data_IF_517724079806
#
_entry.id   IF_517724079806
#
_cell.length_a   1.000
_cell.length_b   1.000
_cell.length_c   1.000
_cell.angle_alpha   90.00
_cell.angle_beta   90.00
_cell.angle_gamma   90.00
#
_symmetry.space_group_name_H-M   'P 1'
#
loop_
_entity.id
_entity.type
_entity.pdbx_description
1 polymer ?
#
# COMPACT_ATOMS: atom_id res chain seq x y z
N UNK A 1 -5.37 -15.59 -33.58
CA UNK A 1 -4.51 -14.74 -33.68
C UNK A 1 -3.36 -14.43 -32.85
N UNK A 2 -3.65 -14.48 -31.70
CA UNK A 2 -2.39 -14.36 -30.51
C UNK A 2 -1.55 -15.63 -30.78
N UNK A 3 -1.59 -16.92 -31.29
CA UNK A 3 -0.95 -17.60 -32.20
C UNK A 3 0.44 -17.37 -32.94
N UNK A 4 -0.13 -16.38 -33.88
CA UNK A 4 0.82 -16.15 -34.91
C UNK A 4 1.83 -14.68 -34.32
N UNK A 5 1.66 -14.51 -33.20
CA UNK A 5 2.21 -12.91 -32.77
C UNK A 5 3.48 -13.43 -32.36
N UNK A 6 4.54 -12.57 -32.82
CA UNK A 6 6.03 -12.25 -32.56
C UNK A 6 5.90 -12.02 -31.00
N UNK A 7 7.50 -12.00 -30.44
CA UNK A 7 7.61 -12.06 -28.97
C UNK A 7 7.48 -10.37 -28.77
N UNK A 8 7.63 -9.32 -29.98
CA UNK A 8 7.64 -8.23 -29.53
C UNK A 8 6.60 -7.39 -29.76
N UNK A 9 5.51 -8.20 -30.49
CA UNK A 9 4.03 -7.72 -30.85
C UNK A 9 3.20 -8.15 -29.68
N UNK A 10 3.31 -9.34 -28.89
CA UNK A 10 3.24 -10.01 -27.64
C UNK A 10 3.68 -9.02 -26.56
N UNK A 11 5.28 -8.51 -26.09
CA UNK A 11 5.27 -7.33 -25.58
C UNK A 11 4.18 -6.26 -25.31
N UNK A 12 4.18 -5.45 -26.73
CA UNK A 12 3.65 -4.00 -26.60
C UNK A 12 2.05 -4.74 -26.55
N UNK A 13 0.93 -5.49 -26.86
CA UNK A 13 -0.14 -5.87 -26.66
C UNK A 13 0.09 -6.37 -24.93
N UNK A 14 0.49 -6.69 -24.71
CA UNK A 14 0.72 -6.92 -23.13
C UNK A 14 0.81 -5.78 -22.05
N UNK A 15 1.62 -5.15 -22.63
CA UNK A 15 1.78 -3.24 -22.64
C UNK A 15 0.58 -2.41 -22.74
N UNK A 16 -0.11 -2.64 -23.49
CA UNK A 16 -1.25 -1.70 -23.98
C UNK A 16 -2.67 -2.45 -23.12
N UNK A 17 -2.54 -3.66 -23.35
CA UNK A 17 -3.65 -4.46 -21.86
C UNK A 17 -3.50 -3.80 -20.64
N UNK A 18 -2.20 -3.97 -20.40
CA UNK A 18 -1.62 -3.83 -18.73
C UNK A 18 -2.65 -2.20 -18.54
N UNK A 19 -1.83 -1.33 -19.43
CA UNK A 19 -2.51 0.13 -19.53
C UNK A 19 -3.70 0.37 -19.32
N UNK A 20 -4.69 -0.15 -19.98
CA UNK A 20 -5.78 -0.13 -20.10
C UNK A 20 -6.62 -1.24 -18.99
N UNK A 21 -6.27 -2.60 -18.44
CA UNK A 21 -6.26 -2.49 -17.40
C UNK A 21 -6.38 -1.43 -15.90
N UNK A 22 -4.95 -0.97 -15.41
CA UNK A 22 -4.81 -0.09 -14.85
C UNK A 22 -6.14 1.18 -14.51
N UNK A 23 -6.07 1.74 -15.97
CA UNK A 23 -7.19 3.07 -16.32
C UNK A 23 -8.39 2.37 -15.72
N UNK A 24 -8.42 1.29 -16.29
CA UNK A 24 -10.02 0.39 -15.71
C UNK A 24 -10.30 0.32 -14.28
N UNK A 25 -8.87 0.13 -13.44
CA UNK A 25 -8.83 -0.47 -11.82
C UNK A 25 -9.39 1.51 -11.54
N UNK A 26 -8.74 2.61 -11.84
CA UNK A 26 -9.25 3.95 -11.74
C UNK A 26 -10.01 4.15 -11.38
N UNK A 27 -11.06 3.95 -12.88
CA UNK A 27 -12.10 4.59 -13.32
C UNK A 27 -12.74 4.29 -11.92
N UNK A 28 -12.83 2.42 -12.00
CA UNK A 28 -13.78 1.85 -10.74
C UNK A 28 -13.97 2.95 -9.27
N UNK A 29 -12.56 3.37 -8.96
CA UNK A 29 -12.52 4.06 -7.73
C UNK A 29 -13.01 5.16 -8.24
N UNK A 30 -12.76 5.84 -8.97
CA UNK A 30 -13.65 7.12 -9.34
C UNK A 30 -14.96 7.32 -9.41
N UNK A 31 -15.66 6.08 -9.63
CA UNK A 31 -16.79 6.42 -9.64
C UNK A 31 -17.73 6.11 -8.60
N UNK A 32 -16.53 5.18 -7.97
CA UNK A 32 -17.01 4.94 -6.26
C UNK A 32 -17.06 5.97 -5.05
N UNK A 33 -16.04 6.84 -5.50
CA UNK A 33 -15.74 8.17 -4.71
C UNK A 33 -17.25 8.96 -5.19
N UNK A 34 -17.44 9.30 -6.49
CA UNK A 34 -18.57 9.88 -6.80
C UNK A 34 -19.81 9.51 -6.39
N UNK A 35 -20.19 7.83 -6.58
CA UNK A 35 -21.36 7.48 -5.89
C UNK A 35 -21.36 8.00 -4.36
N UNK A 36 -20.63 8.07 -3.73
CA UNK A 36 -20.69 7.97 -2.69
C UNK A 36 -20.76 9.91 -1.99
N UNK A 37 -20.18 10.04 -3.14
CA UNK A 37 -20.20 11.83 -2.63
C UNK A 37 -21.48 12.38 -2.73
N UNK A 38 -22.17 11.81 -4.11
CA UNK A 38 -23.44 11.98 -4.73
C UNK A 38 -24.65 11.88 -3.14
N UNK A 39 -24.12 10.75 -2.38
CA UNK A 39 -25.30 10.17 -1.25
C UNK A 39 -25.84 8.72 -1.64
N UNK A 40 -25.67 8.64 -3.02
CA UNK A 40 -25.65 7.26 -3.77
C UNK A 40 -25.74 5.58 -3.14
N UNK A 41 -24.26 6.03 -2.19
CA UNK A 41 -24.55 4.69 -1.39
C UNK A 41 -23.62 5.25 -0.16
N UNK A 42 -23.47 4.94 0.79
CA UNK A 42 -22.86 4.99 2.09
C UNK A 42 -22.56 4.39 3.24
N UNK A 43 -20.97 4.47 4.00
CA UNK A 43 -20.55 3.20 5.14
C UNK A 43 -20.56 2.01 4.39
N UNK A 44 -20.72 1.01 5.23
CA UNK A 44 -20.84 -0.21 5.22
C UNK A 44 -21.17 -0.77 3.27
N UNK A 45 -21.61 0.23 2.93
CA UNK A 45 -23.38 -0.55 1.63
C UNK A 45 -22.46 -0.41 0.66
N UNK A 46 -21.35 0.33 0.76
CA UNK A 46 -20.40 0.87 -0.40
C UNK A 46 -19.74 -0.19 -0.87
N UNK A 47 -19.30 -1.57 -0.46
CA UNK A 47 -18.61 -2.65 -0.69
C UNK A 47 -20.03 -3.82 -1.57
N UNK A 48 -20.37 -4.21 -0.73
CA UNK A 48 -21.69 -4.72 -1.45
C UNK A 48 -22.52 -4.12 -2.85
N UNK A 49 -22.38 -2.80 -3.00
CA UNK A 49 -23.16 -1.81 -4.07
C UNK A 49 -21.80 -2.55 -5.12
N UNK A 50 -20.57 -2.06 -4.76
CA UNK A 50 -19.25 -2.46 -5.40
C UNK A 50 -19.31 -4.09 -6.02
N UNK A 51 -19.87 -4.69 -5.50
CA UNK A 51 -19.77 -6.31 -5.86
C UNK A 51 -20.84 -6.14 -6.68
N UNK A 52 -21.92 -5.68 -6.35
CA UNK A 52 -23.31 -5.77 -6.95
C UNK A 52 -23.11 -5.12 -8.85
N UNK A 53 -22.33 -3.79 -8.70
CA UNK A 53 -21.95 -3.33 -10.24
C UNK A 53 -20.91 -3.69 -10.41
N UNK A 54 -20.13 -4.36 -9.85
CA UNK A 54 -18.62 -3.98 -10.67
C UNK A 54 -18.55 -6.13 -10.63
N UNK A 55 -19.00 -6.39 -11.60
CA UNK A 55 -18.89 -8.22 -11.49
C UNK A 55 -17.25 -8.65 -11.07
N UNK A 56 -16.26 -7.92 -11.33
CA UNK A 56 -14.67 -8.07 -11.32
C UNK A 56 -14.23 -8.58 -10.07
N UNK A 57 -14.71 -7.54 -8.98
CA UNK A 57 -14.37 -7.09 -7.63
C UNK A 57 -15.07 -8.13 -6.89
N UNK A 58 -16.45 -8.86 -7.34
CA UNK A 58 -16.54 -9.78 -6.74
C UNK A 58 -15.69 -11.36 -5.95
N UNK A 59 -14.34 -11.04 -6.76
CA UNK A 59 -13.35 -12.05 -6.43
C UNK A 59 -12.39 -11.17 -5.36
N UNK A 60 -12.21 -10.37 -5.49
CA UNK A 60 -11.65 -9.21 -4.79
C UNK A 60 -11.65 -7.70 -4.95
N UNK A 61 -11.15 -7.22 -3.94
CA UNK A 61 -10.49 -5.90 -4.19
C UNK A 61 -11.69 -4.74 -4.17
N UNK A 62 -13.31 -5.36 -3.56
CA UNK A 62 -14.17 -3.84 -3.52
C UNK A 62 -13.78 -3.52 -2.33
N UNK A 63 -13.40 -4.27 -1.21
CA UNK A 63 -13.14 -3.45 -0.01
C UNK A 63 -12.32 -2.53 -0.17
N UNK A 64 -10.52 -2.65 -1.08
CA UNK A 64 -9.85 -1.45 -0.54
C UNK A 64 -10.65 -0.14 -1.86
N UNK A 65 -11.09 -0.50 -2.91
CA UNK A 65 -12.07 0.39 -3.35
C UNK A 65 -12.79 1.37 -2.57
N UNK A 66 -13.52 0.62 -1.87
CA UNK A 66 -14.87 1.32 -1.34
C UNK A 66 -14.03 1.57 0.08
N UNK A 67 -12.97 1.07 0.90
CA UNK A 67 -12.27 2.17 1.21
C UNK A 67 -11.63 3.28 1.24
N UNK A 68 -11.16 3.82 -0.25
CA UNK A 68 -10.14 4.34 -0.62
C UNK A 68 -11.35 5.74 -1.04
N UNK A 69 -12.78 5.28 -1.22
CA UNK A 69 -13.85 5.89 -1.62
C UNK A 69 -14.22 6.73 -0.50
N UNK A 70 -14.73 6.30 0.35
CA UNK A 70 -14.94 6.88 1.83
C UNK A 70 -13.82 7.20 2.51
N UNK A 71 -12.99 7.58 2.16
CA UNK A 71 -12.07 8.19 2.76
C UNK A 71 -11.21 9.52 2.08
N UNK A 72 -11.92 9.69 1.04
CA UNK A 72 -11.34 10.20 0.27
C UNK A 72 -12.50 11.75 0.25
N UNK A 73 -14.07 11.29 0.14
CA UNK A 73 -14.82 11.62 0.32
C UNK A 73 -15.11 12.52 1.67
N UNK A 74 -14.67 11.71 2.95
CA UNK A 74 -14.84 11.97 4.17
C UNK A 74 -13.51 13.06 4.42
N UNK A 75 -12.97 12.94 3.94
CA UNK A 75 -11.58 13.99 3.92
C UNK A 75 -11.82 15.70 3.01
N UNK A 76 -12.76 15.14 2.37
CA UNK A 76 -12.68 16.63 1.44
C UNK A 76 -14.26 17.49 1.96
N UNK A 77 -14.74 17.17 2.93
CA UNK A 77 -15.58 17.94 3.49
C UNK A 77 -15.23 18.98 4.67
N UNK A 78 -13.57 19.51 4.55
CA UNK A 78 -12.82 20.09 5.01
C UNK A 78 -12.29 21.17 5.02
N UNK A 79 -12.10 21.23 3.64
CA UNK A 79 -10.80 22.18 3.08
C UNK A 79 -11.27 23.06 1.96
N UNK A 80 -12.67 23.82 1.74
CA UNK A 80 -13.34 24.52 1.33
C UNK A 80 -12.94 24.84 0.03
N UNK A 81 -11.22 24.02 -0.54
CA UNK A 81 -11.19 24.71 -1.46
C UNK A 81 -11.18 23.34 -2.70
N UNK A 82 -12.34 22.97 -3.48
CA UNK A 82 -12.50 21.70 -4.43
C UNK A 82 -12.51 20.49 -3.58
N UNK A 83 -13.55 19.27 -4.42
CA UNK A 83 -14.00 18.35 -4.11
C UNK A 83 -12.49 17.34 -3.84
N UNK A 84 -11.73 16.93 -2.62
CA UNK A 84 -10.58 15.87 -2.58
C UNK A 84 -10.51 16.13 -1.40
N UNK A 85 -9.34 15.37 -1.11
CA UNK A 85 -8.72 15.37 0.14
C UNK A 85 -7.20 16.58 -0.21
N UNK A 86 -6.67 16.96 0.92
CA UNK A 86 -5.58 17.93 0.47
C UNK A 86 -4.37 17.58 0.10
N UNK A 87 -3.50 17.76 -0.99
CA UNK A 87 -3.00 17.23 -2.01
C UNK A 87 -1.13 17.10 -1.57
N UNK A 88 -1.18 17.58 -0.22
CA UNK A 88 -0.19 17.10 0.60
C UNK A 88 -0.33 16.28 1.58
N UNK A 89 -1.51 15.81 2.37
CA UNK A 89 -1.97 15.21 2.70
C UNK A 89 -1.50 13.49 2.47
N UNK A 90 -1.32 12.71 2.81
CA UNK A 90 -0.83 11.24 2.72
C UNK A 90 -2.18 10.57 1.94
N UNK A 91 -3.45 10.80 1.80
CA UNK A 91 -4.17 10.75 1.20
C UNK A 91 -4.34 11.35 0.07
N UNK A 92 -4.32 12.55 0.14
CA UNK A 92 -4.34 13.73 -1.91
C UNK A 92 -2.94 12.61 -2.61
N UNK A 93 -2.03 12.46 -1.95
CA UNK A 93 -0.93 11.76 -2.89
C UNK A 93 -1.47 10.25 -3.42
N UNK A 94 -1.70 9.28 -2.33
CA UNK A 94 -1.99 8.61 -2.47
C UNK A 94 -3.30 8.44 -3.42
N UNK A 95 -4.50 9.69 -3.79
CA UNK A 95 -5.39 9.50 -4.49
C UNK A 95 -4.86 9.85 -5.99
N UNK A 96 -4.23 10.80 -5.73
CA UNK A 96 -3.48 11.31 -7.22
C UNK A 96 -3.04 10.22 -8.01
N UNK A 97 -1.90 9.68 -7.17
CA UNK A 97 -1.71 7.83 -7.61
C UNK A 97 -2.56 6.79 -7.83
N UNK A 98 -3.74 7.05 -7.50
CA UNK A 98 -4.73 6.05 -7.91
C UNK A 98 -5.55 6.48 -9.27
N UNK A 99 -5.71 7.54 -9.06
CA UNK A 99 -6.21 8.53 -10.30
C UNK A 99 -5.71 8.36 -11.69
N UNK A 100 -4.29 8.33 -11.68
CA UNK A 100 -3.60 8.43 -12.74
C UNK A 100 -3.93 7.13 -13.31
N UNK A 101 -3.80 5.82 -12.04
CA UNK A 101 -4.00 4.42 -12.64
C UNK A 101 -2.52 4.18 -12.18
N UNK A 102 -1.33 4.63 -12.09
CA UNK A 102 -0.02 4.26 -11.24
C UNK A 102 -0.15 3.59 -10.46
N UNK A 103 -1.15 3.20 -9.12
CA UNK A 103 -1.71 2.61 -8.13
C UNK A 103 -2.94 2.11 -7.83
N UNK A 104 -3.06 0.39 -8.03
CA UNK A 104 -4.50 0.31 -7.82
C UNK A 104 -4.85 -0.15 -6.37
N UNK A 105 -6.44 0.29 -6.10
CA UNK A 105 -7.02 0.49 -4.68
C UNK A 105 -5.93 -0.52 -3.52
N UNK A 106 -6.19 -1.37 -3.44
CA UNK A 106 -5.20 -2.51 -2.30
C UNK A 106 -4.03 -2.21 -2.19
N UNK A 107 -2.97 -1.99 -3.45
CA UNK A 107 -1.91 -1.06 -3.33
C UNK A 107 -1.56 0.04 -2.06
N UNK A 108 -2.31 1.05 -2.76
CA UNK A 108 -2.94 2.35 -2.27
C UNK A 108 -3.00 2.04 -0.60
N UNK A 109 -4.28 1.43 -0.37
CA UNK A 109 -4.77 1.02 1.02
C UNK A 109 -3.46 1.19 1.90
N UNK A 110 -2.17 -0.18 1.19
CA UNK A 110 -1.38 -0.67 1.77
C UNK A 110 0.17 0.82 1.99
N UNK A 111 -0.07 0.92 1.23
CA UNK A 111 0.79 2.89 1.03
C UNK A 111 -0.15 3.66 2.68
N UNK A 112 -1.57 4.01 2.65
CA UNK A 112 -1.55 4.50 3.52
C UNK A 112 -1.68 3.92 4.68
N UNK A 113 -2.00 2.97 5.00
CA UNK A 113 -1.38 1.84 6.04
C UNK A 113 -0.02 2.20 6.57
N UNK A 114 1.03 2.26 5.69
CA UNK A 114 2.23 2.35 6.29
C UNK A 114 2.86 3.83 6.61
N UNK A 115 2.17 4.61 5.57
CA UNK A 115 2.20 6.30 5.94
C UNK A 115 1.81 6.90 7.24
N UNK A 116 0.56 5.94 7.98
CA UNK A 116 0.27 5.85 9.31
C UNK A 116 1.05 5.38 10.09
N UNK A 117 1.80 4.36 9.63
CA UNK A 117 2.77 3.48 10.95
C UNK A 117 3.81 4.92 11.08
N UNK A 118 4.87 5.37 10.10
CA UNK A 118 5.89 6.23 9.97
C UNK A 118 5.32 7.74 10.93
N UNK A 119 4.02 8.09 10.45
CA UNK A 119 3.38 9.64 10.86
C UNK A 119 4.22 9.70 12.46
N UNK A 120 4.01 8.92 13.34
CA UNK A 120 4.44 9.17 14.89
C UNK A 120 5.91 9.69 14.75
N UNK A 121 6.44 8.94 13.99
CA UNK A 121 7.86 9.17 13.87
C UNK A 121 8.87 10.06 12.94
N UNK A 122 8.02 10.41 12.05
CA UNK A 122 8.22 11.43 11.10
C UNK A 122 8.64 12.88 11.84
N UNK A 123 8.82 13.50 11.48
CA UNK A 123 9.37 15.28 11.48
C UNK A 123 7.38 15.56 10.75
N UNK A 124 7.39 16.85 11.22
CA UNK A 124 5.51 16.95 10.35
C UNK A 124 5.53 17.37 8.85
N UNK A 125 6.74 18.32 8.61
CA UNK A 125 7.15 18.47 7.32
C UNK A 125 8.02 17.82 6.80
N UNK A 126 8.12 16.03 6.87
CA UNK A 126 8.87 14.98 6.31
C UNK A 126 7.70 14.24 5.75
N UNK A 127 6.27 14.45 6.23
CA UNK A 127 5.04 13.44 5.39
C UNK A 127 4.83 13.75 4.18
N UNK A 128 4.73 14.07 3.55
CA UNK A 128 4.68 15.09 2.11
C UNK A 128 5.46 14.03 1.52
N UNK A 129 6.87 14.53 1.73
CA UNK A 129 8.33 13.44 0.80
C UNK A 129 8.38 12.31 0.84
N UNK A 130 8.15 11.79 2.09
CA UNK A 130 7.93 10.21 2.59
C UNK A 130 6.88 9.34 2.13
N UNK A 131 5.61 10.05 1.97
CA UNK A 131 4.50 9.59 1.35
C UNK A 131 4.89 9.29 -0.20
N UNK A 132 5.53 10.42 -1.16
CA UNK A 132 5.30 10.22 -2.20
C UNK A 132 6.88 8.93 -2.37
N UNK A 133 7.58 9.13 -1.56
CA UNK A 133 9.33 8.13 -2.22
C UNK A 133 7.97 6.54 -1.55
N UNK A 134 6.82 6.43 -0.69
CA UNK A 134 6.67 4.87 -0.31
C UNK A 134 5.74 5.01 -1.96
N UNK A 135 5.25 5.77 -2.17
CA UNK A 135 3.98 5.81 -3.86
C UNK A 135 5.33 5.29 -4.87
N UNK A 136 6.45 5.82 -4.93
CA UNK A 136 7.37 5.66 -6.07
C UNK A 136 7.64 4.30 -6.51
N UNK A 137 8.19 4.26 -4.77
CA UNK A 137 8.75 2.88 -4.26
C UNK A 137 7.91 1.38 -4.67
N UNK A 138 6.52 1.68 -4.62
CA UNK A 138 5.38 1.10 -4.56
C UNK A 138 5.43 1.23 -5.97
N UNK A 139 4.78 1.82 -7.07
CA UNK A 139 5.56 1.96 -8.29
C UNK A 139 5.63 1.16 -8.98
N UNK A 140 7.10 0.97 -8.48
CA UNK A 140 8.52 0.70 -9.50
C UNK A 140 8.90 -0.63 -8.63
N UNK A 141 8.36 -1.15 -7.87
CA UNK A 141 9.06 -2.47 -7.41
C UNK A 141 7.93 -3.06 -6.61
N UNK A 142 6.38 -2.72 -6.58
CA UNK A 142 5.79 -3.60 -5.28
C UNK A 142 5.36 -3.09 -4.00
N UNK A 143 4.41 -3.39 -3.27
CA UNK A 143 4.57 -3.46 -1.66
C UNK A 143 5.59 -4.02 -0.92
N UNK A 144 6.09 -4.94 -1.44
CA UNK A 144 6.99 -5.71 -0.45
C UNK A 144 8.17 -5.13 -0.61
N UNK A 145 9.32 -4.25 -1.52
CA UNK A 145 9.98 -3.40 -0.77
C UNK A 145 9.91 -1.96 0.27
N UNK A 146 9.06 -1.85 -0.09
CA UNK A 146 8.26 -0.69 1.29
C UNK A 146 8.77 -0.81 2.77
N UNK A 147 7.92 -2.30 2.72
CA UNK A 147 8.46 -2.97 4.54
C UNK A 147 10.14 -2.43 4.64
N UNK A 148 10.75 -2.90 3.55
CA UNK A 148 12.35 -3.11 4.03
C UNK A 148 12.76 -1.81 3.98
N UNK A 149 12.67 -0.26 3.32
CA UNK A 149 13.53 0.73 3.62
C UNK A 149 12.66 1.58 4.57
N UNK A 150 12.12 0.61 5.51
CA UNK A 150 11.46 1.59 6.74
C UNK A 150 12.26 2.01 7.33
N UNK A 151 13.58 1.06 7.80
CA UNK A 151 14.50 1.47 9.05
C UNK A 151 15.44 2.87 8.10
N UNK A 152 16.05 2.84 6.97
CA UNK A 152 16.07 3.87 6.41
C UNK A 152 15.51 5.16 6.67
N UNK A 153 14.29 5.29 5.80
CA UNK A 153 13.00 6.62 6.10
C UNK A 153 13.72 7.04 7.19
N UNK A 154 13.54 6.53 8.25
CA UNK A 154 12.98 6.81 9.67
C UNK A 154 14.72 7.11 10.08
N UNK A 155 15.96 6.30 9.78
CA UNK A 155 17.14 7.18 9.73
C UNK A 155 17.26 8.84 9.25
N UNK A 156 16.23 9.11 8.39
CA UNK A 156 17.21 10.55 7.05
C UNK A 156 16.01 10.91 7.23
N UNK A 157 14.68 11.08 7.86
CA UNK A 157 13.79 11.62 7.76
C UNK A 157 13.01 11.73 9.34
N UNK A 158 13.25 10.92 10.02
CA UNK A 158 12.46 10.82 11.35
C UNK A 158 13.10 11.79 12.64
N UNK A 159 12.10 11.84 13.53
CA UNK A 159 12.87 12.37 14.75
C UNK A 159 13.62 12.24 15.19
N UNK A 160 14.72 12.76 16.11
CA UNK A 160 15.77 13.05 16.72
C UNK A 160 15.65 11.62 17.99
N UNK A 161 16.37 10.31 17.43
CA UNK A 161 16.48 9.30 18.58
C UNK A 161 15.31 8.40 18.30
N UNK A 162 14.71 8.45 17.56
CA UNK A 162 13.34 7.12 16.82
C UNK A 162 14.03 6.50 16.15
N UNK A 163 15.24 6.43 15.49
CA UNK A 163 15.78 5.03 14.80
C UNK A 163 16.81 4.34 16.16
N UNK A 164 16.88 4.78 16.68
CA UNK A 164 17.89 4.35 18.20
C UNK A 164 16.85 3.15 19.19
N UNK A 165 15.34 3.93 19.03
CA UNK A 165 14.23 2.97 20.03
C UNK A 165 13.65 2.28 18.66
N UNK A 166 13.63 2.67 17.32
CA UNK A 166 13.13 1.57 16.21
C UNK A 166 14.43 -0.32 15.98
N UNK A 167 15.93 0.31 16.47
CA UNK A 167 16.43 -1.12 16.49
C UNK A 167 16.56 -1.33 17.99
N UNK A 168 15.85 -0.62 18.64
CA UNK A 168 15.70 -1.35 20.21
C UNK A 168 14.51 -2.21 20.31
N UNK A 169 13.83 -1.87 19.67
CA UNK A 169 12.63 -2.84 19.65
C UNK A 169 12.45 -4.16 18.54
N UNK A 170 13.19 -3.51 17.90
CA UNK A 170 13.67 -4.69 16.42
C UNK A 170 14.64 -5.33 17.00
N UNK A 171 15.16 -5.18 17.98
CA UNK A 171 16.42 -5.86 18.59
C UNK A 171 16.18 -6.99 19.66
N UNK A 172 16.10 -8.12 19.97
CA UNK A 172 15.84 -9.14 20.87
C UNK A 172 16.26 -8.50 22.02
N UNK A 173 15.23 -8.91 23.43
CA UNK A 173 15.75 -8.17 24.46
C UNK A 173 16.98 -8.64 25.16
N UNK A 174 17.81 -7.73 25.52
CA UNK A 174 19.26 -8.09 25.85
C UNK A 174 19.22 -9.10 27.40
N UNK A 175 19.42 -10.64 26.88
CA UNK A 175 19.09 -11.22 28.29
C UNK A 175 18.27 -12.95 27.42
N UNK A 176 17.64 -12.81 26.58
CA UNK A 176 16.99 -13.86 25.99
C UNK A 176 18.66 -14.48 24.79
N UNK A 177 18.40 -15.35 25.84
CA UNK A 177 19.89 -16.79 25.30
C UNK A 177 19.13 -17.41 24.54
N UNK A 178 18.95 -17.80 23.16
CA UNK A 178 18.83 -18.73 22.64
C UNK A 178 20.22 -19.65 23.10
N UNK A 179 19.38 -20.70 24.07
CA UNK A 179 20.13 -21.96 24.56
C UNK A 179 20.55 -22.71 23.59
N UNK A 180 21.93 -22.66 22.94
CA UNK A 180 22.58 -23.36 22.33
C UNK A 180 22.71 -24.90 22.71
N UNK A 181 22.05 -25.87 22.08
CA UNK A 181 21.84 -27.13 22.14
C UNK A 181 23.39 -27.40 22.50
N UNK A 182 23.93 -27.63 23.75
CA UNK A 182 25.27 -28.47 23.90
C UNK A 182 25.50 -29.83 22.77
N UNK A 183 26.38 -29.90 22.48
CA UNK A 183 27.03 -31.27 21.88
C UNK A 183 26.84 -32.27 22.41
N UNK A 184 25.90 -33.01 21.85
CA UNK A 184 25.71 -34.70 22.34
C UNK A 184 27.06 -35.54 22.29
N UNK A 185 27.58 -36.15 23.57
CA UNK A 185 28.62 -36.83 23.37
C UNK A 185 28.82 -38.25 22.76
N UNK A 186 29.32 -38.31 22.05
CA UNK A 186 29.50 -39.88 21.72
C UNK A 186 29.94 -40.42 22.10
N UNK A 187 29.02 -41.89 22.72
CA UNK A 187 29.69 -43.08 23.28
C UNK A 187 29.55 -44.21 22.08
N UNK A 188 30.96 -44.50 21.68
CA UNK A 188 30.64 -45.84 21.20
C UNK A 188 31.08 -47.14 22.72
N UNK A 189 30.55 -48.11 22.22
CA UNK A 189 30.85 -49.33 23.02
C UNK A 189 29.90 -50.41 22.71
N UNK A 190 29.66 -51.55 22.48
CA UNK A 190 30.25 -53.02 21.77
C UNK A 190 29.46 -54.15 22.86
N UNK A 191 28.80 -54.80 21.91
CA UNK A 191 28.96 -55.82 21.91
C UNK A 191 28.27 -56.90 23.21
N UNK A 192 27.32 -57.73 22.53
CA UNK A 192 26.22 -58.55 23.50
C UNK A 192 25.22 -59.46 22.40
#
# INVERSE_FOLDING_TARGET
MLSAASGAELCELLSVVDEVAALSAAARVSIAVEAVSRGEVAGAGVQAWLCENAPSLRQGGAAAVARIAVDVVASGSSSGRGVGPDEESPLGLVWAAVRDGSLGAGTACAVLREAARLEPVLRPEARPTVTEALVDLTVAHGTTMMRRLRPRLVAQYGQRGELDDLHRRLSPPPGCRCRASSPVASRSTSSG
#
